data_IF_590412258571
#
_entry.id   IF_590412258571
#
_cell.length_a   1.000
_cell.length_b   1.000
_cell.length_c   1.000
_cell.angle_alpha   90.00
_cell.angle_beta   90.00
_cell.angle_gamma   90.00
#
_symmetry.space_group_name_H-M   'P 1'
#
loop_
_entity.id
_entity.type
_entity.pdbx_description
1 polymer ?
#
# COMPACT_ATOMS: atom_id res chain seq x y z
N UNK A 1 -0.23 -21.68 -21.31
CA UNK A 1 0.88 -21.21 -22.30
C UNK A 1 -0.03 -20.96 -23.34
N UNK A 2 -0.02 -20.13 -23.73
CA UNK A 2 -0.66 -19.87 -25.03
C UNK A 2 0.15 -20.19 -25.94
N UNK A 3 -0.64 -21.15 -27.49
CA UNK A 3 0.53 -21.59 -28.47
C UNK A 3 0.84 -23.19 -28.55
N UNK A 4 1.50 -23.69 -28.88
CA UNK A 4 1.95 -25.29 -29.40
C UNK A 4 1.04 -25.63 -28.74
N UNK A 5 -0.15 -26.07 -29.86
CA UNK A 5 -1.39 -26.86 -29.18
C UNK A 5 -2.24 -26.82 -27.69
N UNK A 6 -1.93 -25.58 -26.86
CA UNK A 6 -2.83 -25.23 -25.54
C UNK A 6 -4.10 -24.53 -26.70
N UNK A 7 -5.08 -25.29 -25.94
CA UNK A 7 -6.30 -24.61 -25.50
C UNK A 7 -6.69 -23.37 -25.45
N UNK A 8 -7.60 -22.71 -26.44
CA UNK A 8 -7.86 -21.41 -26.12
C UNK A 8 -8.58 -21.16 -24.48
N UNK A 9 -8.09 -19.67 -24.04
CA UNK A 9 -9.42 -19.73 -22.92
C UNK A 9 -10.29 -20.06 -22.54
N UNK A 10 -11.51 -19.79 -23.53
CA UNK A 10 -12.42 -20.08 -23.91
C UNK A 10 -12.72 -21.67 -24.02
N UNK A 11 -11.83 -22.79 -25.02
CA UNK A 11 -11.74 -23.40 -25.05
C UNK A 11 -11.79 -24.26 -23.45
N UNK A 12 -10.84 -23.69 -22.59
CA UNK A 12 -10.55 -24.79 -21.60
C UNK A 12 -11.95 -24.33 -20.19
N UNK A 13 -12.57 -22.99 -20.57
CA UNK A 13 -13.82 -22.56 -19.84
C UNK A 13 -14.87 -23.93 -20.16
N UNK A 14 -14.93 -23.77 -21.42
CA UNK A 14 -16.09 -24.32 -22.34
C UNK A 14 -15.86 -25.90 -21.80
N UNK A 15 -15.10 -26.52 -22.24
CA UNK A 15 -14.59 -27.89 -22.16
C UNK A 15 -14.43 -28.24 -21.04
N UNK A 16 -14.87 -27.71 -19.32
CA UNK A 16 -14.90 -28.46 -18.03
C UNK A 16 -13.35 -28.68 -18.07
N UNK A 17 -12.23 -27.83 -17.97
CA UNK A 17 -10.90 -27.97 -17.80
C UNK A 17 -10.82 -27.38 -16.30
N UNK A 18 -10.37 -28.38 -15.17
CA UNK A 18 -10.49 -27.85 -13.90
C UNK A 18 -9.68 -26.81 -13.84
N UNK A 19 -9.87 -25.68 -14.00
CA UNK A 19 -9.28 -24.21 -13.21
C UNK A 19 -9.30 -24.57 -12.14
N UNK A 20 -8.87 -24.69 -11.09
CA UNK A 20 -8.77 -24.96 -9.69
C UNK A 20 -7.96 -23.67 -9.01
N UNK A 21 -7.31 -23.18 -9.40
CA UNK A 21 -6.25 -21.75 -8.83
C UNK A 21 -6.26 -20.66 -10.16
N UNK A 22 -5.71 -19.46 -9.15
CA UNK A 22 -4.92 -18.72 -9.74
C UNK A 22 -4.01 -19.01 -10.63
N UNK A 23 -3.59 -19.76 -10.58
CA UNK A 23 -1.91 -20.44 -11.46
C UNK A 23 -2.24 -21.28 -12.64
N UNK A 24 -3.37 -22.25 -12.35
CA UNK A 24 -4.34 -22.70 -13.78
C UNK A 24 -5.10 -21.27 -14.31
N UNK A 25 -5.33 -20.24 -14.45
CA UNK A 25 -5.62 -19.26 -14.75
C UNK A 25 -4.36 -18.67 -15.61
N UNK A 26 -3.86 -17.91 -15.09
CA UNK A 26 -2.19 -17.66 -15.47
C UNK A 26 -1.78 -18.28 -16.73
N UNK A 27 -1.53 -19.80 -16.20
CA UNK A 27 -0.97 -20.65 -17.70
C UNK A 27 -1.90 -20.53 -18.66
N UNK A 28 -3.19 -20.33 -18.31
CA UNK A 28 -4.15 -20.79 -19.44
C UNK A 28 -3.91 -19.17 -20.14
N UNK A 29 -3.26 -18.64 -19.92
CA UNK A 29 -3.13 -17.06 -20.51
C UNK A 29 -4.45 -15.93 -19.68
N UNK A 30 -4.72 -16.37 -18.68
CA UNK A 30 -6.00 -15.19 -17.76
C UNK A 30 -5.01 -14.08 -17.48
N UNK A 31 -5.25 -12.64 -17.41
CA UNK A 31 -4.55 -11.59 -17.30
C UNK A 31 -4.55 -11.53 -15.82
N UNK A 32 -3.49 -10.65 -14.84
CA UNK A 32 -4.18 -10.37 -13.76
C UNK A 32 -5.21 -10.01 -13.47
N UNK A 33 -6.01 -8.72 -14.20
CA UNK A 33 -7.09 -8.33 -14.17
C UNK A 33 -8.20 -9.49 -13.97
N UNK A 34 -8.36 -10.45 -14.92
CA UNK A 34 -9.46 -11.28 -15.20
C UNK A 34 -9.30 -12.49 -13.65
N UNK A 35 -7.73 -12.32 -13.48
CA UNK A 35 -7.90 -13.51 -11.87
C UNK A 35 -8.54 -12.71 -10.77
N UNK A 36 -8.12 -11.70 -10.81
CA UNK A 36 -9.10 -10.71 -9.33
C UNK A 36 -10.65 -10.57 -9.88
N UNK A 37 -11.23 -10.25 -10.91
CA UNK A 37 -12.30 -10.69 -11.74
C UNK A 37 -13.48 -11.92 -10.80
N UNK A 38 -12.21 -13.03 -10.98
CA UNK A 38 -12.69 -14.08 -10.45
C UNK A 38 -12.40 -14.62 -9.13
N UNK A 39 -12.25 -13.30 -8.51
CA UNK A 39 -12.51 -13.54 -6.67
C UNK A 39 -10.82 -13.96 -6.32
N UNK A 40 -10.11 -13.79 -6.98
CA UNK A 40 -8.50 -14.56 -6.38
C UNK A 40 -8.32 -13.31 -5.80
N UNK A 41 -7.45 -13.71 -4.35
CA UNK A 41 -7.04 -12.34 -4.00
C UNK A 41 -5.36 -11.95 -3.97
N UNK A 42 -4.91 -10.71 -3.75
CA UNK A 42 -3.77 -10.63 -3.61
C UNK A 42 -2.35 -11.71 -4.15
N UNK A 43 -2.53 -12.11 -2.76
CA UNK A 43 -1.29 -13.47 -2.39
C UNK A 43 -1.63 -14.69 -3.16
N UNK A 44 -3.05 -14.67 -3.61
CA UNK A 44 -3.12 -16.20 -4.70
C UNK A 44 -2.46 -15.64 -6.14
N UNK A 45 -3.13 -14.15 -6.59
CA UNK A 45 -2.47 -13.87 -7.86
C UNK A 45 -0.81 -13.78 -7.87
N UNK A 46 -0.06 -13.38 -6.05
CA UNK A 46 1.45 -13.50 -6.25
C UNK A 46 2.26 -14.73 -6.48
N UNK A 47 0.93 -15.71 -5.74
CA UNK A 47 1.51 -17.30 -5.86
C UNK A 47 1.56 -17.64 -6.70
N UNK A 48 0.85 -17.22 -7.80
CA UNK A 48 0.72 -18.13 -8.99
C UNK A 48 1.58 -17.29 -10.05
N UNK A 49 2.42 -16.25 -9.77
CA UNK A 49 3.59 -15.84 -10.72
C UNK A 49 3.39 -14.30 -11.14
N UNK A 50 2.33 -13.65 -10.84
CA UNK A 50 1.74 -12.48 -11.27
C UNK A 50 2.88 -10.99 -10.58
N UNK A 51 3.77 -10.60 -11.39
CA UNK A 51 4.12 -10.04 -10.66
C UNK A 51 3.62 -8.35 -9.85
N UNK A 52 4.64 -7.48 -9.09
CA UNK A 52 4.02 -7.07 -8.06
C UNK A 52 3.18 -5.71 -9.24
N UNK A 53 3.74 -5.50 -10.14
CA UNK A 53 3.53 -4.81 -11.34
C UNK A 53 2.11 -5.08 -12.02
N UNK A 54 2.07 -6.08 -12.26
CA UNK A 54 0.62 -6.81 -12.76
C UNK A 54 -0.24 -6.84 -12.11
N UNK A 55 0.04 -7.08 -10.19
CA UNK A 55 -0.79 -7.01 -9.36
C UNK A 55 -1.68 -5.62 -9.40
N UNK A 56 -0.99 -4.49 -9.07
CA UNK A 56 -0.81 -2.90 -9.30
C UNK A 56 -2.49 -2.56 -10.52
N UNK A 57 -1.44 -3.14 -12.01
CA UNK A 57 -2.07 -2.55 -12.98
C UNK A 57 -3.94 -3.13 -13.01
N UNK A 58 -3.90 -4.65 -11.93
CA UNK A 58 -5.41 -5.04 -11.62
C UNK A 58 -5.90 -4.66 -10.78
N UNK A 59 -5.10 -3.30 -10.42
CA UNK A 59 -5.61 -3.03 -8.92
C UNK A 59 -6.08 -3.86 -7.76
N UNK A 60 -5.38 -4.31 -7.28
CA UNK A 60 -5.02 -4.52 -5.93
C UNK A 60 -4.71 -3.80 -4.83
N UNK A 61 -4.75 -3.68 -4.03
CA UNK A 61 -4.78 -2.90 -3.23
C UNK A 61 -4.53 -3.72 -1.75
N UNK A 62 -5.70 -4.22 -1.67
CA UNK A 62 -5.82 -5.38 -0.11
C UNK A 62 -4.63 -6.50 -0.41
N UNK A 63 -4.31 -6.50 0.67
CA UNK A 63 -3.58 -7.84 0.53
C UNK A 63 -1.90 -7.56 0.03
N UNK A 64 -1.82 -6.71 -0.26
CA UNK A 64 -0.30 -6.49 -0.70
C UNK A 64 1.04 -7.40 0.34
N UNK A 65 0.69 -6.84 2.10
CA UNK A 65 0.94 -7.37 2.89
C UNK A 65 1.46 -8.58 2.84
N UNK A 66 -0.03 -9.26 3.41
CA UNK A 66 -0.33 -10.73 3.66
C UNK A 66 0.22 -11.47 2.21
N UNK A 67 0.35 -10.85 0.88
CA UNK A 67 1.20 -11.22 -0.15
C UNK A 67 2.66 -11.84 0.26
N UNK A 68 3.14 -10.89 0.99
CA UNK A 68 4.52 -10.56 1.35
C UNK A 68 5.41 -9.59 0.77
N UNK A 69 4.81 -8.71 0.34
CA UNK A 69 5.63 -7.48 -0.16
C UNK A 69 5.98 -6.57 0.62
N UNK A 70 7.16 -6.05 0.82
CA UNK A 70 7.59 -4.50 1.77
C UNK A 70 6.85 -3.70 0.86
N UNK A 71 7.09 -2.35 2.13
CA UNK A 71 7.28 -1.27 1.87
C UNK A 71 7.65 -0.54 1.29
N UNK A 72 8.60 -1.13 0.51
CA UNK A 72 9.61 -0.55 -0.33
C UNK A 72 9.83 -0.90 -1.56
N UNK A 73 9.43 -2.27 -1.77
CA UNK A 73 8.74 -2.62 -3.01
C UNK A 73 7.54 -1.94 -3.48
N UNK A 74 6.23 -2.12 -2.57
CA UNK A 74 4.85 -1.54 -2.86
C UNK A 74 5.35 0.04 -3.62
N UNK A 75 6.38 1.20 -2.94
CA UNK A 75 6.74 2.26 -3.16
C UNK A 75 7.26 2.21 -4.35
N UNK A 76 8.42 1.38 -4.94
CA UNK A 76 9.09 1.30 -6.20
C UNK A 76 8.15 1.29 -7.47
N UNK A 77 6.79 0.14 -6.77
CA UNK A 77 6.05 0.36 -8.39
C UNK A 77 4.68 1.73 -8.02
N UNK A 78 4.93 2.40 -7.07
CA UNK A 78 4.10 3.80 -7.15
C UNK A 78 2.86 3.53 -6.98
N UNK A 79 3.05 2.18 -5.61
CA UNK A 79 1.72 2.40 -4.60
C UNK A 79 1.48 3.58 -3.45
N UNK A 80 2.46 4.46 -3.38
CA UNK A 80 2.55 5.57 -2.33
C UNK A 80 1.07 5.85 -1.91
N UNK A 81 0.29 6.07 -2.42
CA UNK A 81 -0.81 7.13 -2.03
C UNK A 81 -2.68 5.67 -1.69
N UNK A 82 -2.03 4.54 -1.71
CA UNK A 82 -2.93 3.33 -1.75
C UNK A 82 -1.95 2.59 -0.46
N UNK A 83 -0.99 2.93 -0.13
CA UNK A 83 -0.32 2.31 1.22
C UNK A 83 -0.98 2.05 2.27
N UNK A 84 -1.64 2.69 2.71
CA UNK A 84 -2.27 2.99 3.85
C UNK A 84 -3.80 1.86 3.84
N UNK A 85 -4.31 1.91 2.52
CA UNK A 85 -5.20 1.00 2.08
C UNK A 85 -5.02 -0.23 2.01
N UNK A 86 -3.64 -0.50 1.69
CA UNK A 86 -2.52 -1.55 1.13
C UNK A 86 -2.50 -2.76 2.72
N UNK A 87 -2.90 -2.11 3.66
CA UNK A 87 -2.47 -2.19 5.32
C UNK A 87 -1.16 -1.90 5.51
N UNK A 88 -0.54 -1.19 5.34
CA UNK A 88 0.98 -1.00 5.58
C UNK A 88 0.64 0.33 6.63
N UNK A 89 1.52 0.29 7.85
CA UNK A 89 1.37 1.26 9.49
C UNK A 89 2.52 2.67 9.00
N UNK A 90 1.78 3.41 9.60
CA UNK A 90 3.16 4.60 9.70
C UNK A 90 4.23 4.16 10.29
N UNK A 91 4.66 3.03 11.18
CA UNK A 91 4.91 2.56 12.22
C UNK A 91 6.48 1.71 10.40
N UNK A 92 5.94 1.38 10.17
CA UNK A 92 6.41 0.41 8.99
C UNK A 92 6.71 1.57 8.04
N UNK A 93 6.69 2.59 7.50
CA UNK A 93 7.35 3.73 7.10
C UNK A 93 8.53 4.18 7.37
N UNK A 94 7.93 4.83 9.08
CA UNK A 94 9.48 5.20 9.74
C UNK A 94 10.78 4.01 9.36
N UNK A 95 9.88 2.75 9.97
CA UNK A 95 11.23 1.63 10.41
C UNK A 95 11.99 1.09 8.81
N UNK A 96 11.11 1.19 7.81
CA UNK A 96 11.74 1.67 6.34
C UNK A 96 12.86 2.28 5.85
N UNK A 97 12.63 3.83 7.13
CA UNK A 97 13.75 4.49 7.07
C UNK A 97 12.93 6.27 6.22
N UNK A 98 11.94 5.99 5.95
CA UNK A 98 10.93 7.02 4.81
C UNK A 98 10.53 7.70 5.88
N UNK A 99 10.78 9.65 5.39
CA UNK A 99 10.94 10.57 6.52
C UNK A 99 8.91 11.10 6.43
N UNK A 100 9.09 11.55 7.73
CA UNK A 100 7.83 12.45 7.51
C UNK A 100 6.22 12.31 6.39
N UNK A 101 7.38 13.05 5.43
CA UNK A 101 6.78 13.90 4.01
C UNK A 101 6.08 12.80 3.16
N UNK A 102 6.70 12.19 3.65
CA UNK A 102 6.13 10.89 2.65
C UNK A 102 5.18 9.83 3.43
N UNK A 103 5.16 9.95 4.72
CA UNK A 103 3.91 9.12 5.21
C UNK A 103 3.08 10.10 5.03
N UNK A 104 2.63 11.66 5.23
CA UNK A 104 1.75 12.21 4.61
C UNK A 104 1.07 11.98 3.07
N UNK A 105 2.11 12.10 2.43
CA UNK A 105 1.94 11.78 0.98
C UNK A 105 0.61 10.52 0.65
N UNK A 106 1.26 9.40 1.63
CA UNK A 106 0.48 7.80 1.89
C UNK A 106 -0.71 8.30 2.22
N UNK A 107 -1.00 9.68 3.15
CA UNK A 107 -2.39 9.56 3.42
C UNK A 107 -2.41 9.57 4.99
N UNK A 108 -1.14 8.96 5.65
CA UNK A 108 -1.11 9.13 7.15
C UNK A 108 -1.70 10.27 7.76
N UNK A 109 -2.27 10.10 9.12
CA UNK A 109 -2.43 11.27 9.60
C UNK A 109 -1.44 12.10 11.11
N UNK A 110 -1.66 13.22 11.11
CA UNK A 110 -0.42 13.55 12.35
C UNK A 110 -0.17 12.56 13.47
N UNK A 111 -1.67 12.42 13.89
CA UNK A 111 -1.45 11.14 15.39
C UNK A 111 -1.17 10.06 14.80
N UNK A 112 -0.92 9.22 13.58
CA UNK A 112 -0.50 8.13 13.22
C UNK A 112 0.95 8.22 13.25
N UNK A 113 1.40 9.89 12.45
CA UNK A 113 2.66 10.18 12.34
C UNK A 113 3.52 9.97 14.02
N UNK A 114 2.56 10.66 14.94
CA UNK A 114 3.57 10.48 16.56
C UNK A 114 3.20 9.33 16.54
N UNK A 115 2.10 8.71 16.81
CA UNK A 115 2.35 7.23 17.30
C UNK A 115 3.45 6.51 16.70
N UNK A 116 3.87 6.43 15.53
CA UNK A 116 5.01 5.86 14.63
C UNK A 116 6.24 6.49 15.38
N UNK A 117 6.17 7.78 15.83
CA UNK A 117 7.94 8.28 16.81
C UNK A 117 7.89 9.41 15.83
N UNK A 118 7.10 9.93 14.74
CA UNK A 118 7.74 11.40 14.05
C UNK A 118 7.97 12.26 15.08
N UNK A 119 8.57 12.64 15.37
CA UNK A 119 8.96 14.22 16.38
C UNK A 119 7.36 15.35 15.34
N UNK A 120 7.54 16.63 15.95
CA UNK A 120 7.12 17.49 16.01
C UNK A 120 7.33 18.23 14.69
N UNK A 121 8.61 18.43 14.67
CA UNK A 121 9.63 19.18 14.11
C UNK A 121 9.84 17.89 12.42
N UNK A 122 9.74 17.29 12.61
CA UNK A 122 9.27 16.18 11.22
C UNK A 122 8.02 16.44 10.55
N UNK A 123 6.31 16.52 11.59
CA UNK A 123 4.97 16.62 11.76
C UNK A 123 5.08 17.98 10.49
N UNK A 124 5.99 18.91 11.48
CA UNK A 124 5.78 20.16 10.59
C UNK A 124 6.51 20.53 9.70
N UNK A 125 7.66 19.66 9.18
CA UNK A 125 8.13 19.77 7.90
C UNK A 125 7.15 19.04 7.07
N UNK A 126 6.75 18.16 6.87
CA UNK A 126 5.56 17.10 6.25
C UNK A 126 4.53 17.95 6.00
N UNK A 127 4.32 19.35 7.06
CA UNK A 127 3.71 20.21 6.42
C UNK A 127 2.39 20.89 7.41
N UNK A 128 2.26 19.40 8.68
CA UNK A 128 1.01 19.88 9.05
C UNK A 128 1.51 21.20 10.45
N UNK A 129 1.30 22.27 9.70
CA UNK A 129 1.77 23.52 10.08
C UNK A 129 1.15 24.18 10.93
N UNK A 130 -0.37 24.15 11.23
CA UNK A 130 -1.05 24.87 12.13
C UNK A 130 -1.00 24.27 14.10
N UNK A 131 -1.18 25.02 14.73
CA UNK A 131 -1.27 24.45 16.13
C UNK A 131 -3.14 23.83 16.00
N UNK A 132 -3.71 23.65 15.35
CA UNK A 132 -4.46 22.95 15.92
C UNK A 132 -4.37 21.51 15.25
N UNK A 133 -3.62 21.09 13.97
CA UNK A 133 -3.18 20.21 13.54
C UNK A 133 -2.33 19.35 14.30
N UNK A 134 -1.48 20.40 15.17
CA UNK A 134 -0.53 19.69 15.98
C UNK A 134 -1.06 18.92 17.10
N UNK A 135 -2.16 20.26 17.79
CA UNK A 135 -2.86 19.24 18.87
C UNK A 135 -3.76 18.14 18.58
N UNK A 136 -4.35 18.21 17.40
CA UNK A 136 -5.22 16.71 16.91
C UNK A 136 -4.39 15.54 16.93
N UNK A 137 -2.98 16.03 16.37
CA UNK A 137 -2.26 14.54 16.12
C UNK A 137 -1.35 14.20 17.54
N UNK A 138 -1.97 15.20 18.64
CA UNK A 138 -1.39 14.79 20.17
C UNK A 138 0.02 15.29 20.43
N UNK A 139 0.60 16.35 19.48
CA UNK A 139 1.81 16.65 20.44
C UNK A 139 1.60 17.68 21.11
N UNK A 140 2.37 17.94 22.53
CA UNK A 140 2.40 18.66 23.53
C UNK A 140 2.67 20.31 22.85
N UNK A 141 2.00 21.44 23.57
CA UNK A 141 2.64 22.39 23.42
C UNK A 141 3.90 22.93 23.32
N UNK A 142 4.57 21.77 24.37
CA UNK A 142 6.00 22.04 24.45
C UNK A 142 6.59 21.64 23.02
N UNK A 143 6.60 20.37 23.11
CA UNK A 143 6.99 20.08 21.89
C UNK A 143 6.63 20.73 20.23
N UNK A 144 5.44 21.39 20.31
CA UNK A 144 5.22 22.55 19.45
C UNK A 144 6.22 23.36 19.43
N UNK A 145 6.26 24.16 20.58
CA UNK A 145 6.91 25.33 20.64
C UNK A 145 8.62 25.15 20.70
N UNK A 146 9.19 23.91 20.95
CA UNK A 146 10.64 23.54 20.11
C UNK A 146 10.27 23.39 19.08
N UNK A 147 9.52 23.18 18.20
CA UNK A 147 9.74 23.53 16.28
C UNK A 147 8.71 24.31 15.72
N UNK A 148 8.89 25.46 16.94
CA UNK A 148 9.26 26.55 16.00
C UNK A 148 7.83 27.25 15.76
N UNK A 149 6.41 26.83 16.34
CA UNK A 149 5.52 27.16 15.67
C UNK A 149 4.96 28.40 17.06
N UNK A 150 5.41 29.70 16.85
CA UNK A 150 5.03 30.95 17.86
C UNK A 150 3.60 31.21 17.95
N UNK A 151 3.51 31.87 19.15
CA UNK A 151 2.64 32.69 19.41
C UNK A 151 1.38 32.14 20.30
N UNK A 152 1.93 30.49 20.62
CA UNK A 152 1.03 29.59 21.28
C UNK A 152 1.61 30.00 22.55
N UNK A 153 0.57 30.41 23.33
CA UNK A 153 0.36 30.06 25.05
C UNK A 153 -0.50 29.28 25.43
N UNK A 154 -1.32 28.73 24.95
CA UNK A 154 -2.01 27.94 25.49
C UNK A 154 -2.78 26.51 24.36
N UNK A 155 -2.89 25.86 24.33
CA UNK A 155 -3.75 25.05 23.51
C UNK A 155 -5.19 24.91 23.38
#
# INVERSE_FOLDING_TARGET
>A
VKGTGAFSREQMVDGGFPLKDATDLRDCGFTCAEVKQEGYSCKQASEAGFSLYELKQAGYVEGLQEAGFTIVEALEVGYGEQLQAAGYTCEAFRAAGYPCVEARAAGFSGAEARAAGYSCSEAKFAGWTTAREMKAAGYTLAEARASGYKGMTKW
#
